data_IF_432919868906
#
_entry.id   IF_432919868906
#
_cell.length_a   1.000
_cell.length_b   1.000
_cell.length_c   1.000
_cell.angle_alpha   90.00
_cell.angle_beta   90.00
_cell.angle_gamma   90.00
#
_symmetry.space_group_name_H-M   'P 1'
#
loop_
_entity.id
_entity.type
_entity.pdbx_description
1 polymer ?
#
# COMPACT_ATOMS: atom_id res chain seq x y z
N UNK A 1 9.52 -21.90 14.78
CA UNK A 1 8.14 -21.19 14.25
C UNK A 1 9.26 -20.50 12.86
N UNK A 2 10.07 -20.36 12.67
CA UNK A 2 11.07 -19.92 12.28
C UNK A 2 11.08 -20.07 10.69
N UNK A 3 11.08 -20.82 10.20
CA UNK A 3 11.16 -21.54 9.08
C UNK A 3 9.62 -21.29 8.03
N UNK A 4 8.51 -20.51 8.95
CA UNK A 4 7.27 -20.72 8.11
C UNK A 4 7.67 -19.29 7.95
N UNK A 5 7.78 -18.16 8.80
CA UNK A 5 7.92 -16.68 8.50
C UNK A 5 9.27 -16.15 7.33
N UNK A 6 10.41 -16.99 7.41
CA UNK A 6 11.12 -16.73 6.99
C UNK A 6 11.01 -16.95 5.27
N UNK A 7 9.87 -17.84 5.03
CA UNK A 7 9.19 -17.60 3.61
C UNK A 7 7.70 -17.16 3.39
N UNK A 8 6.99 -16.27 4.76
CA UNK A 8 6.14 -15.32 4.40
C UNK A 8 6.23 -13.94 4.86
N UNK A 9 7.32 -13.38 3.96
CA UNK A 9 7.84 -11.63 3.67
C UNK A 9 7.63 -11.32 2.26
N UNK A 10 7.60 -9.96 2.07
CA UNK A 10 7.32 -9.01 1.15
C UNK A 10 7.93 -9.47 -0.48
N UNK A 11 8.80 -10.50 -0.29
CA UNK A 11 9.19 -11.48 -1.64
C UNK A 11 8.16 -12.37 -1.82
N UNK A 12 7.58 -13.31 -0.86
CA UNK A 12 6.98 -14.13 -1.17
C UNK A 12 5.36 -13.62 -1.68
N UNK A 13 5.12 -12.61 -0.97
CA UNK A 13 3.73 -12.13 -0.81
C UNK A 13 3.44 -11.08 -2.55
N UNK A 14 4.87 -10.21 -2.80
CA UNK A 14 4.55 -10.18 -4.12
C UNK A 14 4.68 -10.58 -5.26
N UNK A 15 4.37 -11.83 -4.93
CA UNK A 15 5.06 -12.73 -6.21
C UNK A 15 3.38 -13.62 -6.20
N UNK A 16 2.63 -13.07 -4.84
CA UNK A 16 0.90 -13.91 -5.16
C UNK A 16 -0.17 -12.74 -5.20
N UNK A 17 0.76 -11.84 -5.53
CA UNK A 17 -0.63 -10.37 -5.55
C UNK A 17 -0.20 -10.15 -7.25
N UNK A 18 -1.39 -9.96 -7.46
CA UNK A 18 -1.57 -9.29 -8.62
C UNK A 18 -1.59 -7.86 -9.22
N UNK A 19 -0.59 -7.26 -10.39
CA UNK A 19 -0.04 -5.84 -10.45
C UNK A 19 -1.52 -5.27 -10.58
N UNK A 20 -1.49 -4.30 -9.99
CA UNK A 20 -2.78 -3.05 -10.29
C UNK A 20 -2.50 -1.97 -10.95
N UNK A 21 -3.38 -0.84 -10.56
CA UNK A 21 -2.98 0.12 -11.31
C UNK A 21 -3.89 1.38 -10.54
N UNK A 22 -3.21 2.83 -10.42
CA UNK A 22 -3.84 3.80 -9.76
C UNK A 22 -5.43 3.75 -10.13
N UNK A 23 -5.77 3.88 -11.40
CA UNK A 23 -7.39 4.00 -11.87
C UNK A 23 -8.43 3.25 -10.87
N UNK A 24 -8.18 1.82 -10.41
CA UNK A 24 -8.19 0.38 -10.62
C UNK A 24 -8.10 0.22 -8.66
N UNK A 25 -7.46 1.24 -7.94
CA UNK A 25 -6.93 1.16 -6.88
C UNK A 25 -8.01 0.85 -5.66
N UNK A 26 -8.27 -0.18 -4.89
CA UNK A 26 -9.38 -0.44 -4.04
C UNK A 26 -8.71 -0.38 -2.68
N UNK A 27 -9.84 -0.71 -2.24
CA UNK A 27 -9.52 -0.58 -0.52
C UNK A 27 -9.07 -2.24 -0.34
N UNK A 28 -7.80 -2.82 0.67
CA UNK A 28 -7.21 -3.85 0.68
C UNK A 28 -6.10 -4.47 -0.75
N UNK A 29 -6.16 -3.04 -1.44
CA UNK A 29 -4.63 -3.21 -2.00
C UNK A 29 -3.47 -2.86 -1.48
N UNK A 30 -2.31 -3.64 -1.65
CA UNK A 30 -1.17 -3.28 -1.14
C UNK A 30 -0.57 -2.75 -2.20
N UNK A 31 0.54 -1.67 -1.73
CA UNK A 31 1.92 -0.84 -2.21
C UNK A 31 2.83 -2.05 -1.56
N UNK A 32 3.57 -2.49 -2.54
CA UNK A 32 5.03 -3.25 -1.94
C UNK A 32 5.83 -3.67 -2.95
N UNK A 33 6.90 -3.91 -2.33
CA UNK A 33 8.36 -3.99 -2.68
C UNK A 33 9.01 -4.78 -2.67
N UNK A 34 8.81 -6.43 -2.94
CA UNK A 34 9.62 -7.64 -2.49
C UNK A 34 10.81 -7.78 -2.85
N UNK A 35 11.73 -6.77 -1.78
CA UNK A 35 13.04 -6.76 -1.36
C UNK A 35 13.78 -7.30 -0.78
N UNK A 36 15.15 -7.48 -0.12
CA UNK A 36 15.40 -7.69 1.14
C UNK A 36 16.24 -6.52 1.50
N UNK A 37 15.79 -5.41 2.48
CA UNK A 37 14.80 -5.28 3.03
C UNK A 37 13.50 -4.52 1.95
N UNK A 38 12.41 -5.33 1.96
CA UNK A 38 11.40 -5.02 1.51
C UNK A 38 10.21 -4.45 2.36
N UNK A 39 9.46 -3.54 1.94
CA UNK A 39 8.15 -3.05 2.67
C UNK A 39 6.44 -2.85 1.81
N UNK A 40 5.70 -3.52 3.30
CA UNK A 40 4.00 -3.61 2.71
C UNK A 40 3.28 -2.06 3.38
N UNK A 41 2.51 -2.06 2.68
CA UNK A 41 1.27 -1.00 2.92
C UNK A 41 0.21 -1.46 2.23
N UNK A 42 -0.83 -1.08 2.82
CA UNK A 42 -2.25 -1.60 2.57
C UNK A 42 -3.28 -0.30 2.75
N UNK A 43 -3.65 0.01 1.44
CA UNK A 43 -5.10 0.69 1.46
C UNK A 43 -5.82 0.60 2.57
N UNK A 44 -6.13 0.97 3.61
CA UNK A 44 -7.32 0.63 4.90
C UNK A 44 -8.88 1.70 4.43
N UNK A 45 -8.99 2.82 3.44
CA UNK A 45 -10.15 3.29 3.06
C UNK A 45 -9.69 4.19 1.64
N UNK A 46 -10.77 4.43 0.89
CA UNK A 46 -10.46 5.56 0.04
C UNK A 46 -11.69 6.77 -0.26
N UNK A 47 -11.82 7.78 -0.74
CA UNK A 47 -12.40 8.85 -0.94
C UNK A 47 -11.96 9.10 -2.12
N UNK A 48 -13.05 9.50 -2.87
CA UNK A 48 -13.12 10.02 -4.56
C UNK A 48 -14.19 11.51 -4.26
N UNK A 49 -13.66 12.34 -4.70
CA UNK A 49 -14.25 13.85 -5.11
C UNK A 49 -15.09 13.35 -6.23
N UNK A 50 -16.58 13.95 -6.24
CA UNK A 50 -17.55 13.73 -7.14
C UNK A 50 -17.31 14.41 -8.35
N UNK A 51 -16.40 15.77 -8.41
CA UNK A 51 -16.54 16.57 -9.22
C UNK A 51 -15.63 16.60 -10.35
N UNK A 52 -14.26 16.46 -10.03
CA UNK A 52 -13.05 16.30 -10.41
C UNK A 52 -12.27 14.76 -10.41
N UNK A 53 -13.64 13.89 -10.20
CA UNK A 53 -12.76 11.99 -9.79
C UNK A 53 -11.28 11.92 -8.95
N UNK A 54 -10.79 12.98 -8.34
CA UNK A 54 -9.53 12.78 -7.22
C UNK A 54 -9.59 12.04 -6.27
N UNK A 55 -9.21 10.94 -6.22
CA UNK A 55 -9.22 9.59 -5.06
C UNK A 55 -8.19 10.15 -4.04
N UNK A 56 -8.04 9.75 -3.29
CA UNK A 56 -7.70 10.20 -1.66
C UNK A 56 -7.51 8.41 -1.22
N UNK A 57 -6.30 8.04 -0.51
CA UNK A 57 -6.07 6.90 0.31
C UNK A 57 -5.59 6.82 1.88
N UNK A 58 -6.68 6.36 2.60
CA UNK A 58 -5.98 5.92 3.73
C UNK A 58 -4.88 4.91 3.70
N UNK A 59 -3.77 4.90 4.57
CA UNK A 59 -2.70 3.54 4.88
C UNK A 59 -2.61 3.44 5.96
N UNK A 60 -2.15 2.23 5.76
CA UNK A 60 -1.91 1.54 7.43
C UNK A 60 -0.60 0.74 6.85
N UNK A 61 -0.03 0.54 7.85
CA UNK A 61 1.44 -0.01 7.68
C UNK A 61 1.55 -1.16 9.27
N UNK A 62 2.62 -1.95 9.65
CA UNK A 62 3.07 -2.75 10.58
C UNK A 62 4.94 -2.53 10.27
N UNK A 63 5.64 -3.10 11.57
CA UNK A 63 7.26 -3.17 10.89
C UNK A 63 7.42 -4.78 11.47
N UNK A 64 8.44 -5.05 10.47
CA UNK A 64 8.66 -6.57 10.97
C UNK A 64 9.84 -6.74 11.89
N UNK A 65 9.54 -7.45 13.00
CA UNK A 65 8.59 -8.61 13.03
C UNK A 65 7.12 -7.82 13.39
N UNK A 66 5.93 -8.44 12.71
CA UNK A 66 4.72 -7.55 13.22
C UNK A 66 4.24 -7.15 14.21
N UNK A 67 4.05 -6.10 14.64
CA UNK A 67 3.68 -5.05 15.57
C UNK A 67 2.89 -4.54 15.50
N UNK A 68 2.12 -3.69 16.04
CA UNK A 68 0.94 -2.69 16.14
C UNK A 68 0.77 -2.23 14.56
N UNK A 69 -0.34 -1.92 13.81
CA UNK A 69 -1.07 -1.09 13.11
C UNK A 69 -1.05 0.42 13.27
N UNK A 70 -0.24 0.59 12.15
CA UNK A 70 -0.45 2.10 12.56
C UNK A 70 -0.92 3.02 10.92
N UNK A 71 -2.11 4.13 11.20
CA UNK A 71 -2.36 4.62 10.21
C UNK A 71 -1.34 5.73 9.81
N UNK A 72 -0.84 5.73 8.83
CA UNK A 72 0.05 6.48 8.08
C UNK A 72 -0.19 8.03 8.02
N UNK A 73 0.92 8.63 8.51
CA UNK A 73 0.94 10.43 8.37
C UNK A 73 1.41 11.16 7.03
N UNK A 74 0.41 11.78 6.34
CA UNK A 74 1.62 12.38 4.80
C UNK A 74 2.57 13.07 5.59
N UNK A 75 3.97 13.08 4.90
CA UNK A 75 4.82 14.06 5.10
C UNK A 75 4.87 15.17 5.01
N UNK A 76 4.21 15.35 3.64
CA UNK A 76 3.43 16.76 2.95
C UNK A 76 2.81 17.08 3.29
N UNK A 77 1.91 16.57 4.42
CA UNK A 77 0.68 17.45 4.73
C UNK A 77 0.08 16.61 6.15
N UNK A 78 0.45 16.91 7.25
CA UNK A 78 0.45 15.95 8.38
C UNK A 78 -0.41 16.32 9.38
N UNK A 79 -1.79 17.19 8.92
CA UNK A 79 -3.09 17.64 9.31
C UNK A 79 -3.94 16.74 8.54
N UNK A 80 -3.51 15.97 7.96
CA UNK A 80 -4.08 15.10 6.75
C UNK A 80 -3.93 13.51 6.63
N UNK A 81 -4.52 12.58 6.82
CA UNK A 81 -4.43 11.24 6.86
C UNK A 81 -4.56 11.04 5.55
N UNK A 82 -4.79 11.23 4.31
CA UNK A 82 -5.53 11.38 3.19
C UNK A 82 -4.27 11.57 2.56
N UNK A 83 -3.42 10.42 1.56
CA UNK A 83 -2.59 10.26 0.72
C UNK A 83 -3.49 10.35 -1.10
N UNK A 84 -2.29 11.22 -1.68
CA UNK A 84 -2.78 10.92 -3.24
C UNK A 84 -1.30 10.66 -3.81
N UNK A 85 -1.55 10.24 -5.33
CA UNK A 85 0.13 10.21 -5.32
C UNK A 85 0.53 11.33 -6.48
N UNK A 86 1.81 11.52 -6.44
CA UNK A 86 2.45 12.34 -6.65
C UNK A 86 2.35 12.59 -8.39
N UNK A 87 2.47 13.85 -8.98
CA UNK A 87 2.64 13.66 -10.69
C UNK A 87 3.54 12.75 -10.99
N UNK A 88 3.59 12.00 -11.79
CA UNK A 88 4.48 10.36 -11.68
C UNK A 88 4.50 9.69 -10.83
N UNK A 89 3.38 9.10 -10.30
CA UNK A 89 3.29 8.28 -9.86
C UNK A 89 4.06 7.47 -8.46
N UNK A 90 4.69 8.74 -7.57
CA UNK A 90 5.22 8.62 -6.35
C UNK A 90 4.34 8.39 -5.45
N UNK A 91 4.43 7.67 -4.33
CA UNK A 91 4.13 7.77 -2.92
C UNK A 91 5.07 7.63 -1.78
N UNK A 92 4.70 8.80 -1.42
CA UNK A 92 6.19 8.85 0.16
C UNK A 92 5.10 9.44 1.27
N UNK A 93 5.99 7.79 1.74
CA UNK A 93 5.54 8.13 3.25
C UNK A 93 6.69 7.69 4.31
N UNK A 94 6.11 8.42 5.48
CA UNK A 94 7.12 8.64 6.45
C UNK A 94 8.52 7.94 6.62
N UNK A 95 8.60 6.49 6.00
CA UNK A 95 9.80 5.53 6.20
C UNK A 95 9.88 5.07 4.35
N UNK A 96 8.99 5.12 3.55
CA UNK A 96 9.11 4.28 2.24
C UNK A 96 8.50 5.08 0.96
N UNK A 97 9.31 4.95 -0.08
CA UNK A 97 8.78 5.99 -1.30
C UNK A 97 7.95 4.44 -2.15
N UNK A 98 7.09 4.42 -2.70
CA UNK A 98 6.54 3.27 -3.49
C UNK A 98 6.27 3.61 -4.87
N UNK A 99 6.43 3.39 -6.14
CA UNK A 99 6.33 3.72 -7.09
C UNK A 99 4.36 3.12 -8.05
N UNK A 100 3.81 3.65 -8.44
CA UNK A 100 2.32 3.22 -8.80
C UNK A 100 2.60 1.77 -9.51
N UNK A 101 3.52 1.52 -10.24
CA UNK A 101 3.81 -0.29 -10.23
C UNK A 101 3.91 -0.96 -9.12
N UNK A 102 4.37 -0.46 -7.44
CA UNK A 102 4.34 -1.62 -6.40
C UNK A 102 3.18 -1.64 -6.08
N UNK A 103 1.45 -1.07 -6.43
CA UNK A 103 0.55 -1.83 -5.92
C UNK A 103 0.26 -2.44 -6.84
N UNK A 104 -0.37 -3.71 -5.70
CA UNK A 104 -0.64 -4.81 -6.12
C UNK A 104 -1.80 -5.32 -5.52
N UNK A 105 -3.13 -6.68 -5.59
CA UNK A 105 -4.32 -6.63 -4.98
C UNK A 105 -4.22 -8.18 -5.10
N UNK A 106 -4.52 -8.45 -4.10
CA UNK A 106 -5.20 -9.98 -4.13
C UNK A 106 -6.33 -10.63 -4.72
N UNK A 107 -6.61 -11.83 -5.60
CA UNK A 107 -7.71 -12.17 -6.36
C UNK A 107 -8.99 -12.12 -5.81
N UNK A 108 -9.65 -10.69 -6.78
CA UNK A 108 -10.79 -10.67 -6.07
C UNK A 108 -11.48 -11.61 -6.45
N UNK A 109 -12.67 -12.33 -6.05
CA UNK A 109 -13.36 -13.42 -6.28
C UNK A 109 -14.96 -12.56 -6.41
N UNK A 110 -15.06 -12.74 -7.53
CA UNK A 110 -16.78 -12.27 -8.58
C UNK A 110 -17.15 -12.80 -7.60
N UNK A 111 -18.60 -12.81 -6.93
CA UNK A 111 -19.64 -13.30 -6.31
C UNK A 111 -21.02 -12.88 -7.09
#
# INVERSE_FOLDING_TARGET
MDIIFTYAGTFSLEKELKPSTVADVAIGDVFIQGDFPGHAIIVADMVQHEKTNEKRFLLVQSYMPAQDMHVLRDPKNPLAPWYTLSPGGTLITPEWIFRARDLRHFRRTIN
#
